data_IF_443166671936
#
_entry.id   IF_443166671936
#
_cell.length_a   1.000
_cell.length_b   1.000
_cell.length_c   1.000
_cell.angle_alpha   90.00
_cell.angle_beta   90.00
_cell.angle_gamma   90.00
#
_symmetry.space_group_name_H-M   'P 1'
#
loop_
_entity.id
_entity.type
_entity.pdbx_description
1 polymer ?
#
# COMPACT_ATOMS: atom_id res chain seq x y z
N UNK A 1 36.61 3.12 2.94
CA UNK A 1 35.17 3.52 3.93
C UNK A 1 34.57 2.12 4.37
N UNK A 2 33.86 1.91 5.30
CA UNK A 2 33.68 0.72 5.76
C UNK A 2 32.18 0.36 4.81
N UNK A 3 31.94 -0.79 4.97
CA UNK A 3 31.05 -1.03 3.53
C UNK A 3 29.69 -0.83 4.53
N UNK A 4 28.78 0.11 3.96
CA UNK A 4 27.35 0.59 4.28
C UNK A 4 26.79 -0.57 4.57
N UNK A 5 26.27 -1.14 5.68
CA UNK A 5 25.49 -2.64 5.54
C UNK A 5 24.20 -2.23 4.64
N UNK A 6 23.79 -3.09 3.89
CA UNK A 6 22.84 -3.11 3.31
C UNK A 6 21.48 -2.88 3.75
N UNK A 7 21.11 -1.39 3.35
CA UNK A 7 19.74 -0.48 3.93
C UNK A 7 18.64 -1.95 4.34
N UNK A 8 18.09 -2.31 5.20
CA UNK A 8 17.27 -3.80 5.67
C UNK A 8 15.99 -3.04 5.22
N UNK A 9 15.39 -4.02 3.94
CA UNK A 9 13.99 -3.01 3.63
C UNK A 9 12.97 -3.31 4.19
N UNK A 10 12.06 -2.05 4.50
CA UNK A 10 11.17 -1.39 5.78
C UNK A 10 9.81 -1.78 5.03
N UNK A 11 8.70 -2.50 5.42
CA UNK A 11 7.26 -2.46 5.04
C UNK A 11 6.37 -2.02 6.21
N UNK A 12 5.50 -0.80 5.91
CA UNK A 12 4.13 -0.33 6.66
C UNK A 12 2.86 -1.26 5.53
N UNK A 13 2.53 -2.24 6.55
CA UNK A 13 1.60 -3.17 6.65
C UNK A 13 0.18 -2.37 7.27
N UNK A 14 -0.65 -1.74 6.15
CA UNK A 14 -1.81 -0.98 6.60
C UNK A 14 -2.93 -2.29 6.78
N UNK A 15 -4.03 -2.24 7.53
CA UNK A 15 -5.22 -3.29 7.25
C UNK A 15 -6.04 -3.00 8.61
N UNK A 16 -7.28 -3.46 8.15
CA UNK A 16 -8.12 -3.24 9.28
C UNK A 16 -7.99 -4.58 10.08
N UNK A 17 -8.42 -4.52 11.72
CA UNK A 17 -8.08 -5.22 12.24
C UNK A 17 -9.17 -6.28 12.85
N UNK A 18 -9.96 -7.15 11.59
CA UNK A 18 -10.89 -7.80 11.66
C UNK A 18 -10.46 -8.81 10.69
N UNK A 19 -10.97 -10.09 10.35
CA UNK A 19 -11.08 -10.95 9.13
C UNK A 19 -12.19 -10.51 7.83
N UNK A 20 -11.69 -10.59 6.70
CA UNK A 20 -10.14 -11.37 6.61
C UNK A 20 -9.13 -10.53 6.21
N UNK A 21 -9.15 -9.24 6.94
CA UNK A 21 -7.92 -8.29 6.41
C UNK A 21 -6.71 -8.67 7.37
N UNK A 22 -7.13 -9.19 8.95
CA UNK A 22 -6.21 -9.26 9.70
C UNK A 22 -5.45 -10.97 9.64
N UNK A 23 -6.13 -12.04 9.21
CA UNK A 23 -5.24 -12.84 8.76
C UNK A 23 -4.65 -12.15 7.58
N UNK A 24 -5.39 -11.83 6.63
CA UNK A 24 -4.22 -11.57 5.50
C UNK A 24 -3.22 -10.84 5.85
N UNK A 25 -2.98 -10.24 6.55
CA UNK A 25 -2.03 -8.77 7.01
C UNK A 25 -1.00 -10.00 7.92
N UNK A 26 -1.67 -10.97 8.93
CA UNK A 26 -0.66 -11.56 9.65
C UNK A 26 0.36 -12.36 7.90
N UNK A 27 -0.31 -13.00 7.47
CA UNK A 27 0.40 -13.75 6.20
C UNK A 27 1.25 -13.14 5.52
N UNK A 28 1.09 -12.22 5.44
CA UNK A 28 2.34 -11.09 4.53
C UNK A 28 2.92 -10.97 5.99
N UNK A 29 3.06 -9.98 6.73
CA UNK A 29 3.65 -10.06 7.72
C UNK A 29 4.60 -11.66 8.07
N UNK A 30 4.31 -12.67 8.77
CA UNK A 30 4.94 -13.87 8.74
C UNK A 30 6.09 -14.23 7.58
N UNK A 31 5.44 -13.93 6.31
CA UNK A 31 5.97 -14.51 5.34
C UNK A 31 7.21 -13.04 5.04
N UNK A 32 7.45 -11.96 4.93
CA UNK A 32 7.98 -11.04 4.94
C UNK A 32 9.35 -11.01 6.17
N UNK A 33 9.12 -11.37 7.35
CA UNK A 33 9.61 -11.33 8.17
C UNK A 33 10.73 -12.70 7.94
N UNK A 34 10.03 -13.64 7.62
CA UNK A 34 10.87 -15.12 7.04
C UNK A 34 12.24 -14.85 5.87
N UNK A 35 11.63 -13.99 4.77
CA UNK A 35 12.46 -13.54 4.35
C UNK A 35 13.45 -12.73 4.54
N UNK A 36 13.36 -12.33 5.58
CA UNK A 36 14.28 -10.89 6.37
C UNK A 36 14.18 -9.45 5.87
N UNK A 37 12.83 -9.19 5.91
CA UNK A 37 12.23 -7.79 5.42
C UNK A 37 11.89 -7.17 7.24
N UNK A 38 12.14 -6.25 7.22
CA UNK A 38 11.38 -5.44 8.81
C UNK A 38 10.34 -4.97 8.27
N UNK A 39 9.34 -5.63 9.04
CA UNK A 39 7.74 -5.31 9.01
C UNK A 39 6.91 -4.69 10.16
N UNK A 40 6.15 -3.20 9.89
CA UNK A 40 5.71 -2.84 10.88
C UNK A 40 3.94 -2.89 10.49
N UNK A 41 3.20 -3.75 11.58
CA UNK A 41 1.81 -4.07 10.80
C UNK A 41 1.24 -2.89 11.59
N UNK A 42 -0.22 -2.10 11.24
CA UNK A 42 -0.71 -0.87 11.19
C UNK A 42 -2.50 -1.27 11.50
N UNK A 43 -2.72 -2.00 12.71
CA UNK A 43 -4.60 -2.03 12.45
C UNK A 43 -5.40 -0.84 13.20
N UNK A 44 -5.99 -0.36 12.23
CA UNK A 44 -7.25 0.29 12.19
C UNK A 44 -7.63 0.67 13.77
N UNK A 45 -8.05 -0.40 14.28
CA UNK A 45 -8.69 -0.43 15.43
C UNK A 45 -7.74 -0.17 16.27
N UNK A 46 -6.76 -0.35 16.53
CA UNK A 46 -5.28 0.19 17.58
C UNK A 46 -5.52 1.35 17.78
N UNK A 47 -6.42 2.46 18.54
CA UNK A 47 -6.09 3.51 18.98
C UNK A 47 -6.10 3.81 19.91
N UNK A 48 -4.26 3.75 20.11
CA UNK A 48 -4.08 3.86 21.75
C UNK A 48 -3.41 5.23 21.88
N UNK A 49 -4.14 6.47 21.86
CA UNK A 49 -3.89 7.79 22.05
C UNK A 49 -2.65 8.19 21.03
N UNK A 50 -2.54 9.35 21.42
CA UNK A 50 -1.61 10.35 20.48
C UNK A 50 -0.29 9.83 20.04
N UNK A 51 0.21 9.13 20.52
CA UNK A 51 1.71 8.43 20.96
C UNK A 51 1.40 7.39 19.46
N UNK A 52 0.71 6.73 19.47
CA UNK A 52 0.16 5.83 18.55
C UNK A 52 -0.02 6.53 16.86
N UNK A 53 -0.60 7.95 16.86
CA UNK A 53 -0.83 8.43 15.62
C UNK A 53 0.85 8.83 14.72
N UNK A 54 1.63 9.44 16.16
CA UNK A 54 2.65 9.87 15.71
C UNK A 54 4.06 8.86 15.23
N UNK A 55 3.93 7.53 16.03
CA UNK A 55 4.75 6.22 15.82
C UNK A 55 3.57 5.42 14.29
N UNK A 56 2.87 5.90 14.02
CA UNK A 56 2.22 5.81 12.49
C UNK A 56 2.88 6.27 11.49
N UNK A 57 3.25 7.19 11.31
CA UNK A 57 3.55 8.78 10.62
C UNK A 57 5.11 8.49 10.66
N UNK A 58 6.12 8.21 11.85
CA UNK A 58 7.23 8.21 11.94
C UNK A 58 7.33 6.19 11.50
N UNK A 59 6.92 5.18 11.18
CA UNK A 59 6.86 4.38 10.66
C UNK A 59 6.93 4.40 9.22
N UNK A 60 5.90 5.24 8.81
CA UNK A 60 5.16 5.29 7.27
C UNK A 60 6.21 6.32 6.59
N UNK A 61 6.98 6.84 7.41
CA UNK A 61 8.13 8.46 7.01
C UNK A 61 9.52 7.15 6.90
N UNK A 62 9.46 6.21 7.35
CA UNK A 62 10.90 4.98 7.42
C UNK A 62 11.03 4.05 6.25
N UNK A 63 9.16 4.03 5.49
CA UNK A 63 9.26 2.68 4.74
C UNK A 63 9.69 2.82 3.41
N UNK A 64 9.87 1.81 2.81
CA UNK A 64 10.19 1.68 1.63
C UNK A 64 9.20 1.48 0.72
N UNK A 65 8.18 0.39 1.48
CA UNK A 65 6.95 0.12 0.99
C UNK A 65 5.75 0.33 1.74
N UNK A 66 4.98 0.99 1.50
CA UNK A 66 3.35 0.67 1.96
C UNK A 66 2.54 -0.32 1.17
N UNK A 67 2.44 -1.75 1.74
CA UNK A 67 1.45 -2.47 1.69
C UNK A 67 -0.32 -2.18 2.48
N UNK A 68 -0.88 -1.73 1.34
CA UNK A 68 -2.29 -1.37 2.05
C UNK A 68 -3.19 -2.51 1.54
N UNK A 69 -4.01 -3.03 2.74
CA UNK A 69 -5.09 -4.00 2.82
C UNK A 69 -6.13 -3.10 2.72
N UNK A 70 -7.19 -2.86 1.49
CA UNK A 70 -8.40 -2.13 1.29
C UNK A 70 -9.40 -2.99 0.91
N UNK A 71 -9.94 -3.26 2.18
CA UNK A 71 -11.49 -3.83 2.08
C UNK A 71 -12.51 -2.92 1.76
N UNK A 72 -13.58 -3.11 1.68
CA UNK A 72 -14.57 -2.54 1.51
C UNK A 72 -15.22 -1.43 2.54
N UNK A 73 -14.38 -1.57 4.07
CA UNK A 73 -14.70 -1.12 5.08
C UNK A 73 -13.71 0.16 5.71
N UNK A 74 -12.37 -0.73 4.80
CA UNK A 74 -11.28 0.54 4.66
C UNK A 74 -11.19 1.20 3.58
N UNK A 75 -11.71 1.05 2.72
CA UNK A 75 -12.11 1.96 1.79
C UNK A 75 -12.77 3.24 2.42
N UNK A 76 -13.76 3.12 3.04
CA UNK A 76 -14.75 4.01 3.51
C UNK A 76 -14.38 4.88 4.98
N UNK A 77 -12.92 4.51 5.58
CA UNK A 77 -12.51 4.90 6.80
C UNK A 77 -11.52 6.17 6.03
N UNK A 78 -11.87 7.50 6.91
CA UNK A 78 -11.06 8.74 6.77
C UNK A 78 -9.75 8.60 7.42
N UNK A 79 -9.59 7.54 8.21
CA UNK A 79 -8.34 6.99 8.99
C UNK A 79 -7.21 7.01 7.25
N UNK A 80 -7.52 5.45 6.39
CA UNK A 80 -7.14 4.85 5.55
C UNK A 80 -6.71 6.09 4.60
N UNK A 81 -7.92 6.91 4.39
CA UNK A 81 -7.89 8.05 3.15
C UNK A 81 -6.49 8.79 3.78
N UNK A 82 -6.25 9.03 4.96
CA UNK A 82 -5.50 9.95 5.23
C UNK A 82 -3.95 9.18 5.46
N UNK A 83 -3.76 8.09 5.57
CA UNK A 83 -2.46 7.18 5.74
C UNK A 83 -1.97 7.53 4.07
N UNK A 84 -3.07 7.14 3.40
CA UNK A 84 -2.47 6.84 1.41
C UNK A 84 -2.56 8.36 0.89
N UNK A 85 -3.14 9.83 1.64
CA UNK A 85 -2.76 10.73 1.39
C UNK A 85 -1.12 11.13 1.83
N UNK A 86 -1.03 10.78 3.05
CA UNK A 86 0.48 11.03 3.44
C UNK A 86 1.65 10.07 2.87
N UNK A 87 0.89 8.63 3.17
CA UNK A 87 2.63 7.56 1.46
C UNK A 87 2.81 8.55 0.64
N UNK A 88 1.50 8.88 -0.23
CA UNK A 88 1.34 9.92 -1.67
C UNK A 88 2.74 10.99 -1.54
N UNK A 89 2.41 11.72 -0.37
CA UNK A 89 2.83 13.31 -0.25
C UNK A 89 4.36 12.84 0.09
N UNK A 90 5.00 12.08 0.93
CA UNK A 90 5.91 11.19 0.77
C UNK A 90 6.78 10.50 -0.10
N UNK A 91 6.29 10.02 -0.83
CA UNK A 91 6.45 9.15 -2.29
C UNK A 91 7.04 10.78 -3.01
N UNK A 92 6.01 11.61 -3.29
CA UNK A 92 6.22 12.26 -3.97
C UNK A 92 7.65 13.49 -4.06
N UNK A 93 7.63 13.61 -2.58
CA UNK A 93 8.88 14.60 -2.22
C UNK A 93 10.27 13.44 -1.90
N UNK A 94 10.34 12.61 -1.76
CA UNK A 94 11.33 11.83 -1.53
C UNK A 94 12.12 11.34 -3.05
N UNK A 95 13.42 11.67 -2.79
CA UNK A 95 14.68 11.46 -4.31
C UNK A 95 13.94 10.25 -4.88
N UNK A 96 13.87 9.19 -4.06
CA UNK A 96 13.77 7.90 -4.35
C UNK A 96 12.47 7.09 -4.98
N UNK A 97 11.29 7.80 -4.62
CA UNK A 97 10.05 7.60 -4.57
C UNK A 97 9.12 6.57 -3.71
N UNK A 98 9.85 7.00 -2.58
CA UNK A 98 9.07 5.94 -1.22
C UNK A 98 8.66 6.98 -0.37
N UNK A 99 7.19 5.87 0.12
CA UNK A 99 7.21 4.58 0.25
C UNK A 99 6.46 4.07 -1.25
N UNK A 100 6.92 3.01 -1.52
CA UNK A 100 6.25 2.54 -2.96
C UNK A 100 5.02 2.18 -2.51
N UNK A 101 3.61 2.38 -2.82
CA UNK A 101 2.41 2.25 -2.40
C UNK A 101 1.99 0.59 -3.15
N UNK A 102 1.87 -0.35 -2.67
CA UNK A 102 1.17 -1.76 -2.91
C UNK A 102 -0.43 -1.73 -2.42
N UNK A 103 -0.97 -1.64 -3.08
CA UNK A 103 -2.81 -1.25 -2.58
C UNK A 103 -3.04 -3.13 -2.99
N UNK A 104 -3.57 -4.02 -2.27
CA UNK A 104 -4.57 -5.05 -2.13
C UNK A 104 -5.74 -4.71 -1.85
N UNK A 105 -6.89 -4.82 -2.67
CA UNK A 105 -8.24 -4.83 -2.54
C UNK A 105 -8.87 -5.90 -1.97
N UNK A 106 -9.21 -5.88 -0.68
CA UNK A 106 -9.79 -7.52 0.04
C UNK A 106 -11.54 -7.49 -0.08
N UNK A 107 -11.41 -8.86 -1.00
CA UNK A 107 -12.66 -8.64 -1.22
C UNK A 107 -13.30 -7.51 -1.99
N UNK A 108 -12.57 -6.69 -2.81
CA UNK A 108 -13.49 -5.05 -2.68
C UNK A 108 -13.10 -5.58 -4.68
N UNK A 109 -14.23 -6.13 -5.01
CA UNK A 109 -14.13 -5.79 -6.56
C UNK A 109 -13.51 -4.67 -7.17
N UNK A 110 -12.90 -4.49 -8.53
CA UNK A 110 -12.42 -3.60 -8.83
C UNK A 110 -13.30 -2.56 -9.69
N UNK A 111 -14.59 -2.76 -9.93
CA UNK A 111 -16.08 -1.75 -10.33
C UNK A 111 -16.35 -1.37 -9.21
N UNK A 112 -16.24 -1.88 -8.21
CA UNK A 112 -16.38 -0.89 -6.54
C UNK A 112 -16.07 0.51 -5.89
N UNK A 113 -16.54 1.43 -6.18
CA UNK A 113 -16.36 2.89 -6.22
C UNK A 113 -15.10 2.88 -4.99
N UNK A 114 -14.67 3.28 -4.65
CA UNK A 114 -13.27 4.31 -3.78
C UNK A 114 -14.01 5.49 -3.56
N UNK A 115 -13.80 6.13 -2.71
CA UNK A 115 -14.31 7.90 -2.16
C UNK A 115 -13.07 8.14 -3.17
N UNK A 116 -13.33 9.75 -3.40
CA UNK A 116 -13.08 9.86 -4.37
C UNK A 116 -11.15 10.89 -4.24
N UNK A 117 -10.99 10.90 -2.79
CA UNK A 117 -9.85 10.42 -2.45
C UNK A 117 -9.15 9.93 -3.20
N UNK A 118 -9.20 8.99 -2.23
CA UNK A 118 -8.59 7.44 -2.37
C UNK A 118 -8.30 7.27 -4.36
N UNK A 119 -9.31 7.36 -5.03
CA UNK A 119 -9.37 7.66 -6.60
C UNK A 119 -8.20 7.99 -7.08
N UNK A 120 -8.42 9.09 -6.53
CA UNK A 120 -7.09 10.01 -6.91
C UNK A 120 -6.05 9.74 -6.47
N UNK A 121 -5.80 9.25 -5.23
CA UNK A 121 -4.08 9.02 -4.99
C UNK A 121 -3.76 7.83 -6.09
N UNK A 122 -4.76 6.59 -5.79
CA UNK A 122 -4.32 5.26 -6.19
C UNK A 122 -4.65 5.23 -7.85
N UNK A 123 -5.19 6.43 -8.36
CA UNK A 123 -5.35 5.86 -10.20
C UNK A 123 -4.65 5.48 -10.98
N UNK A 124 -3.00 5.91 -10.58
CA UNK A 124 -1.61 5.60 -11.80
C UNK A 124 -0.70 4.59 -10.54
N UNK A 125 -1.50 4.04 -9.37
CA UNK A 125 -1.13 2.55 -8.72
C UNK A 125 -1.22 1.16 -9.57
N UNK A 126 -0.53 0.23 -9.36
CA UNK A 126 -0.93 -0.88 -9.75
C UNK A 126 -1.80 -1.35 -8.38
N UNK A 127 -2.86 -2.09 -8.85
CA UNK A 127 -3.65 -2.77 -7.31
C UNK A 127 -3.32 -4.07 -7.79
N UNK A 128 -3.70 -4.75 -6.59
CA UNK A 128 -4.54 -6.45 -6.92
C UNK A 128 -5.64 -6.36 -6.40
N UNK A 129 -5.90 -7.60 -6.65
CA UNK A 129 -7.11 -7.94 -6.13
C UNK A 129 -7.14 -9.21 -5.02
N UNK A 130 -7.68 -9.53 -4.28
CA UNK A 130 -7.39 -10.77 -3.14
C UNK A 130 -8.92 -11.42 -3.08
N UNK A 131 -9.19 -12.29 -3.28
CA UNK A 131 -11.03 -12.67 -3.23
C UNK A 131 -11.16 -13.81 -1.65
N UNK A 132 -9.75 -14.91 -2.50
CA UNK A 132 -9.63 -16.06 -1.55
C UNK A 132 -8.46 -16.29 -0.92
N UNK A 133 -8.38 -17.19 0.87
CA UNK A 133 -7.14 -17.92 0.71
C UNK A 133 -5.88 -17.86 -0.39
N UNK A 134 -6.74 -18.86 -1.52
CA UNK A 134 -6.33 -19.09 -2.40
C UNK A 134 -5.17 -18.33 -3.74
N UNK A 135 -5.48 -17.03 -3.49
CA UNK A 135 -4.72 -15.91 -3.79
C UNK A 135 -3.31 -15.48 -3.12
N UNK A 136 -3.76 -15.86 -1.98
CA UNK A 136 -2.45 -15.73 -1.06
C UNK A 136 -0.67 -15.90 -1.67
N UNK A 137 -0.68 -16.84 -1.80
CA UNK A 137 0.48 -17.57 -2.50
C UNK A 137 1.04 -16.90 -3.54
N UNK A 138 0.45 -16.44 -4.85
CA UNK A 138 0.40 -15.88 -5.55
C UNK A 138 0.69 -14.09 -5.52
N UNK A 139 0.28 -13.69 -4.75
CA UNK A 139 0.12 -12.64 -4.32
C UNK A 139 1.50 -11.79 -3.54
N UNK A 140 1.91 -12.74 -2.44
CA UNK A 140 2.97 -12.83 -1.60
C UNK A 140 3.93 -13.04 -2.40
N UNK A 141 4.34 -13.84 -3.76
CA UNK A 141 5.58 -14.00 -4.30
C UNK A 141 5.54 -13.13 -5.26
N UNK A 142 4.77 -12.17 -5.56
CA UNK A 142 4.94 -11.51 -6.61
C UNK A 142 5.36 -10.47 -5.74
N UNK A 143 5.03 -9.89 -4.44
CA UNK A 143 5.35 -8.96 -3.08
C UNK A 143 6.83 -9.01 -3.67
N UNK A 144 7.34 -10.13 -3.31
CA UNK A 144 8.30 -11.02 -2.40
C UNK A 144 9.42 -10.83 -3.90
N UNK A 145 8.87 -10.88 -4.93
CA UNK A 145 9.97 -10.86 -6.02
C UNK A 145 10.22 -9.14 -6.63
N UNK A 146 9.36 -8.50 -6.37
CA UNK A 146 9.25 -7.27 -6.48
C UNK A 146 10.06 -6.24 -5.12
N UNK A 147 10.30 -6.79 -4.07
CA UNK A 147 11.09 -6.96 -2.80
C UNK A 147 12.98 -6.75 -3.53
N UNK A 148 13.00 -8.00 -3.88
CA UNK A 148 14.05 -8.59 -4.11
C UNK A 148 14.66 -7.92 -5.36
N UNK A 149 13.92 -7.42 -6.31
CA UNK A 149 14.07 -6.58 -7.59
C UNK A 149 14.53 -5.37 -7.35
N UNK A 150 14.16 -4.69 -6.37
CA UNK A 150 14.66 -3.23 -5.84
C UNK A 150 13.66 -1.85 -6.76
N UNK A 151 13.07 -2.20 -7.34
CA UNK A 151 12.38 -1.96 -8.48
C UNK A 151 10.76 -1.66 -8.10
N UNK A 152 10.40 -0.03 -8.60
CA UNK A 152 8.48 -0.33 -8.25
C UNK A 152 7.97 -1.01 -9.61
N UNK A 153 6.88 -1.72 -9.62
CA UNK A 153 6.20 -2.21 -10.97
C UNK A 153 6.18 -0.97 -11.96
N UNK A 154 6.45 -1.57 -13.32
CA UNK A 154 6.18 -0.26 -13.96
C UNK A 154 4.97 0.49 -14.13
N UNK A 155 4.84 1.56 -13.80
CA UNK A 155 3.09 2.48 -14.01
C UNK A 155 3.10 2.36 -15.03
N UNK A 156 1.71 1.86 -15.63
CA UNK A 156 1.25 1.96 -17.15
C UNK A 156 0.90 3.12 -17.68
N UNK A 157 1.75 3.79 -18.90
CA UNK A 157 1.86 4.84 -19.92
C UNK A 157 0.58 5.94 -19.22
N UNK A 158 0.98 7.04 -19.10
CA UNK A 158 -0.42 7.81 -19.36
C UNK A 158 -1.30 7.49 -20.95
N UNK A 159 -2.84 7.51 -20.18
CA UNK A 159 -3.51 7.68 -21.71
C UNK A 159 -2.97 9.05 -22.58
N UNK A 160 -2.82 8.99 -23.64
CA UNK A 160 -2.26 9.97 -24.76
C UNK A 160 -3.86 10.72 -24.49
N UNK A 161 -4.10 11.92 -24.21
CA UNK A 161 -4.53 13.27 -24.03
C UNK A 161 -5.58 13.37 -25.32
N UNK A 162 -5.59 12.50 -26.23
CA UNK A 162 -6.65 12.26 -27.66
C UNK A 162 -7.39 11.37 -27.33
N UNK A 163 -7.40 10.34 -25.80
CA UNK A 163 -8.55 9.44 -25.54
C UNK A 163 -9.38 9.88 -24.08
N UNK A 164 -8.99 11.29 -24.06
CA UNK A 164 -10.32 11.91 -23.17
C UNK A 164 -11.19 11.94 -24.03
N UNK A 165 -12.30 11.75 -22.93
CA UNK A 165 -13.67 12.85 -24.01
C UNK A 165 -13.62 14.45 -23.83
N UNK A 166 -13.85 15.00 -24.93
CA UNK A 166 -14.07 16.31 -24.73
C UNK A 166 -15.56 16.51 -24.63
N UNK A 167 -15.76 17.76 -23.75
CA UNK A 167 -16.67 18.08 -22.91
C UNK A 167 -17.54 18.71 -24.20
N UNK A 168 -18.83 18.34 -24.08
CA UNK A 168 -19.58 19.00 -25.43
C UNK A 168 -19.54 19.94 -25.54
N UNK A 169 -19.44 20.26 -26.79
CA UNK A 169 -19.41 22.11 -27.05
C UNK A 169 -20.86 22.41 -26.78
N UNK A 170 -20.95 23.44 -26.31
CA UNK A 170 -22.20 24.35 -26.04
C UNK A 170 -22.72 24.75 -27.63
#
# INVERSE_FOLDING_TARGET
>A
MPPTLPQQIRLFISYRSQDPDLSLAQRFYEALEAAGYESFMAGESIRLGENWAQRVDEELERADYFLLLLSPKSAASEMVTEEVRRAKELRDRHPNHKPVILPIRVNFPWDSPLNYDLRGYLNRIQQREWKTEADTPKILQEILSLLAAGSPPPIPPEPDEADLPHPPTL
#
